data_IF_443235114351
#
_entry.id   IF_443235114351
#
_cell.length_a   1.000
_cell.length_b   1.000
_cell.length_c   1.000
_cell.angle_alpha   90.00
_cell.angle_beta   90.00
_cell.angle_gamma   90.00
#
_symmetry.space_group_name_H-M   'P 1'
#
loop_
_entity.id
_entity.type
_entity.pdbx_description
1 polymer ?
#
# COMPACT_ATOMS: atom_id res chain seq x y z
N UNK A 1 20.13 -0.01 -8.32
CA UNK A 1 18.99 0.87 -9.43
C UNK A 1 18.48 1.90 -8.05
N UNK A 2 18.43 2.49 -7.59
CA UNK A 2 18.15 3.15 -6.16
C UNK A 2 17.78 4.61 -6.69
N UNK A 3 18.57 5.48 -7.56
CA UNK A 3 18.85 6.30 -7.89
C UNK A 3 17.77 7.11 -9.08
N UNK A 4 17.00 6.42 -9.62
CA UNK A 4 16.11 6.66 -10.37
C UNK A 4 14.56 6.85 -9.94
N UNK A 5 14.37 6.17 -9.52
CA UNK A 5 13.47 6.34 -8.42
C UNK A 5 13.30 7.55 -7.33
N UNK A 6 14.16 7.83 -6.38
CA UNK A 6 14.26 9.07 -5.73
C UNK A 6 14.02 10.19 -6.65
N UNK A 7 14.63 10.50 -8.03
CA UNK A 7 14.42 11.64 -8.60
C UNK A 7 13.10 11.83 -8.75
N UNK A 8 12.59 10.65 -9.70
CA UNK A 8 11.01 10.75 -10.05
C UNK A 8 9.87 10.95 -8.78
N UNK A 9 10.26 10.32 -7.84
CA UNK A 9 9.45 10.56 -6.98
C UNK A 9 9.19 12.53 -6.35
N UNK A 10 10.50 12.73 -6.24
CA UNK A 10 10.94 14.05 -5.86
C UNK A 10 10.22 15.17 -7.34
N UNK A 11 10.41 14.53 -8.42
CA UNK A 11 9.53 15.37 -9.54
C UNK A 11 7.82 15.24 -9.47
N UNK A 12 7.23 14.01 -9.08
CA UNK A 12 5.88 13.64 -8.77
C UNK A 12 5.67 14.57 -7.32
N UNK A 13 6.37 14.76 -6.35
CA UNK A 13 6.08 15.80 -5.17
C UNK A 13 5.96 17.20 -5.97
N UNK A 14 6.80 18.01 -6.86
CA UNK A 14 7.02 19.21 -7.27
C UNK A 14 5.43 19.41 -7.80
N UNK A 15 5.45 18.15 -8.49
CA UNK A 15 4.47 18.21 -9.64
C UNK A 15 2.62 18.28 -8.58
N UNK A 16 2.91 17.49 -7.57
CA UNK A 16 1.39 17.65 -7.03
C UNK A 16 1.16 19.11 -6.23
N UNK A 17 2.61 19.13 -5.51
CA UNK A 17 2.15 20.55 -4.87
C UNK A 17 1.80 21.62 -5.76
N UNK A 18 2.98 21.68 -7.14
CA UNK A 18 1.96 22.99 -8.14
C UNK A 18 0.80 23.10 -8.14
N UNK A 19 0.04 21.71 -8.49
CA UNK A 19 -1.58 21.60 -8.54
C UNK A 19 -1.75 21.80 -7.46
N UNK A 20 -1.48 21.32 -6.18
CA UNK A 20 -2.85 21.78 -4.89
C UNK A 20 -2.42 23.21 -4.60
N UNK A 21 -1.44 24.10 -5.00
CA UNK A 21 -0.90 25.73 -4.90
C UNK A 21 -2.26 26.10 -6.34
N UNK A 22 -2.09 25.90 -7.24
CA UNK A 22 -3.63 26.13 -7.96
C UNK A 22 -4.50 26.07 -7.48
N UNK A 23 -5.01 24.80 -7.36
CA UNK A 23 -6.63 24.27 -6.80
C UNK A 23 -6.86 25.12 -5.35
N UNK A 24 -6.11 25.65 -4.38
CA UNK A 24 -5.91 26.58 -3.78
C UNK A 24 -6.22 28.00 -3.79
N UNK A 25 -5.43 28.50 -4.79
CA UNK A 25 -5.58 29.97 -5.28
C UNK A 25 -6.93 30.05 -6.27
N UNK A 26 -7.57 29.19 -7.32
CA UNK A 26 -8.83 29.05 -7.62
C UNK A 26 -9.78 28.42 -6.46
N UNK A 27 -9.96 28.02 -5.76
CA UNK A 27 -10.53 28.02 -4.06
C UNK A 27 -11.04 29.33 -3.77
N UNK A 28 -9.41 30.30 -3.66
CA UNK A 28 -9.46 31.43 -2.75
C UNK A 28 -10.16 32.69 -3.32
N UNK A 29 -10.47 32.36 -4.72
CA UNK A 29 -11.03 33.13 -6.04
C UNK A 29 -12.65 33.23 -6.44
N UNK A 30 -13.14 31.70 -5.84
CA UNK A 30 -14.12 30.78 -5.95
C UNK A 30 -14.93 30.95 -4.96
N UNK A 31 -14.29 30.39 -3.72
CA UNK A 31 -14.96 30.23 -2.45
C UNK A 31 -16.11 29.11 -2.91
N UNK A 32 -15.40 27.89 -3.87
CA UNK A 32 -16.66 27.21 -4.29
C UNK A 32 -15.39 25.71 -3.07
N UNK A 33 -17.07 24.94 -2.39
CA UNK A 33 -16.57 24.14 -1.22
C UNK A 33 -15.86 22.80 -2.42
N UNK A 34 -16.34 22.37 -3.32
CA UNK A 34 -15.78 21.48 -4.21
C UNK A 34 -14.48 21.47 -4.90
N UNK A 35 -14.13 23.16 -4.80
CA UNK A 35 -12.74 23.19 -5.47
C UNK A 35 -11.76 23.23 -4.01
N UNK A 36 -12.26 23.26 -2.93
CA UNK A 36 -11.99 23.39 -1.73
C UNK A 36 -11.16 21.67 -1.44
N UNK A 37 -12.29 20.97 -1.83
CA UNK A 37 -12.12 19.36 -0.82
C UNK A 37 -11.13 18.67 -2.20
N UNK A 38 -10.94 19.38 -3.15
CA UNK A 38 -9.72 18.85 -4.11
C UNK A 38 -8.55 19.88 -4.03
N UNK A 39 -8.44 20.72 -3.27
CA UNK A 39 -7.34 21.25 -3.24
C UNK A 39 -6.67 20.61 -2.25
N UNK A 40 -7.19 20.16 -0.56
CA UNK A 40 -7.18 19.10 0.66
C UNK A 40 -6.42 18.05 0.18
N UNK A 41 -7.49 17.66 -1.27
CA UNK A 41 -6.81 16.46 -1.60
C UNK A 41 -5.51 16.17 -2.14
N UNK A 42 -4.92 17.15 -2.99
CA UNK A 42 -3.97 17.51 -3.77
C UNK A 42 -2.92 17.54 -2.93
N UNK A 43 -3.30 18.12 -1.51
CA UNK A 43 -2.12 18.51 -0.33
C UNK A 43 -2.01 16.75 0.39
N UNK A 44 -3.17 16.14 0.25
CA UNK A 44 -2.46 14.94 1.17
C UNK A 44 -1.79 13.81 0.15
N UNK A 45 -1.74 14.53 -1.43
CA UNK A 45 -1.52 13.53 -2.52
C UNK A 45 0.32 13.57 -2.52
N UNK A 46 0.32 14.99 -2.27
CA UNK A 46 1.88 15.52 -1.69
C UNK A 46 2.38 14.48 -0.98
N UNK A 47 1.86 15.17 0.43
CA UNK A 47 1.85 14.33 2.12
C UNK A 47 2.26 12.55 1.90
N UNK A 48 1.44 12.09 1.26
CA UNK A 48 1.76 10.72 1.02
C UNK A 48 2.93 10.25 0.03
N UNK A 49 3.42 11.32 -0.90
CA UNK A 49 4.78 11.00 -1.59
C UNK A 49 5.40 11.20 -0.38
N UNK A 50 5.35 12.25 0.60
CA UNK A 50 6.96 12.77 1.36
C UNK A 50 6.33 11.78 2.49
N UNK A 51 5.66 10.50 3.20
CA UNK A 51 5.43 9.85 3.91
C UNK A 51 6.21 8.24 3.33
N UNK A 52 5.84 8.26 1.63
CA UNK A 52 6.44 7.31 1.28
C UNK A 52 7.96 7.12 1.09
N UNK A 53 8.72 8.20 0.74
CA UNK A 53 9.84 9.04 0.67
C UNK A 53 10.36 8.30 1.94
N UNK A 54 10.04 8.84 2.95
CA UNK A 54 10.39 8.75 4.60
C UNK A 54 10.33 7.32 4.71
N UNK A 55 9.37 6.52 4.74
CA UNK A 55 8.86 5.04 5.08
C UNK A 55 9.90 4.06 4.08
N UNK A 56 10.39 4.26 3.12
CA UNK A 56 11.16 3.41 2.03
C UNK A 56 12.34 4.10 2.19
N UNK A 57 12.83 5.21 2.85
CA UNK A 57 14.40 5.45 3.49
C UNK A 57 14.38 4.72 5.09
N UNK A 58 13.56 4.89 5.92
CA UNK A 58 13.88 3.96 7.02
C UNK A 58 13.79 2.60 6.94
N UNK A 59 13.11 2.07 6.07
CA UNK A 59 12.91 0.53 5.36
C UNK A 59 14.24 -0.09 5.11
N UNK A 60 14.86 0.59 4.55
CA UNK A 60 16.69 0.40 4.56
C UNK A 60 17.59 0.40 5.38
N UNK A 61 16.74 0.60 6.68
CA UNK A 61 17.79 1.13 8.02
C UNK A 61 18.16 -0.78 8.27
N UNK A 62 19.34 -1.42 8.29
CA UNK A 62 19.84 -2.64 8.94
C UNK A 62 19.05 -3.03 10.40
N UNK A 63 19.26 -3.80 10.52
CA UNK A 63 18.97 -4.73 11.70
C UNK A 63 19.53 -4.43 13.44
N UNK A 64 18.33 -3.76 14.21
CA UNK A 64 19.51 -3.65 15.32
C UNK A 64 18.99 -4.54 16.62
N UNK A 65 19.49 -4.80 17.75
CA UNK A 65 19.03 -5.27 18.81
C UNK A 65 17.78 -5.51 19.25
N UNK A 66 16.97 -4.30 19.04
CA UNK A 66 15.35 -4.36 19.25
C UNK A 66 14.87 -4.49 17.97
N UNK A 67 15.61 -4.75 16.87
CA UNK A 67 14.62 -4.63 15.49
C UNK A 67 15.53 -6.14 14.58
N UNK A 68 15.96 -7.05 14.88
CA UNK A 68 16.29 -8.53 14.53
C UNK A 68 16.57 -8.63 13.67
N UNK A 69 15.08 -8.73 13.35
CA UNK A 69 14.80 -8.71 11.38
C UNK A 69 14.71 -7.54 10.25
N UNK A 70 15.28 -6.54 11.03
CA UNK A 70 15.48 -4.92 10.15
C UNK A 70 14.18 -4.25 10.14
N UNK A 71 13.79 -3.41 9.70
CA UNK A 71 13.28 -2.32 9.65
C UNK A 71 12.03 -2.45 8.28
N UNK A 72 12.26 -2.99 7.37
CA UNK A 72 11.51 -3.76 5.96
C UNK A 72 9.76 -3.24 6.25
N UNK A 73 9.56 -3.17 7.73
CA UNK A 73 7.78 -3.27 8.02
C UNK A 73 7.61 -1.50 8.18
N UNK A 74 8.30 -1.35 8.16
CA UNK A 74 8.32 0.86 8.43
C UNK A 74 7.39 1.01 7.17
N UNK A 75 7.72 0.34 5.65
CA UNK A 75 7.07 0.88 4.49
C UNK A 75 5.43 0.93 4.56
N UNK A 76 5.47 -0.08 5.28
CA UNK A 76 3.77 -0.69 5.90
C UNK A 76 3.38 0.25 6.69
N UNK A 77 4.11 0.72 7.79
CA UNK A 77 3.60 1.29 8.89
C UNK A 77 3.11 3.03 7.81
N UNK A 78 4.08 3.44 7.98
CA UNK A 78 3.97 4.76 6.44
C UNK A 78 2.86 4.52 5.69
N UNK A 79 2.47 3.89 5.20
CA UNK A 79 1.31 3.43 3.88
C UNK A 79 0.45 3.03 5.31
N UNK A 80 0.20 2.86 6.34
CA UNK A 80 -0.88 2.68 6.84
C UNK A 80 -1.50 4.12 7.62
N UNK A 81 -0.34 4.75 8.26
CA UNK A 81 -0.38 6.34 8.58
C UNK A 81 -1.16 6.94 7.32
N UNK A 82 -0.42 7.33 6.47
CA UNK A 82 -1.29 7.68 4.88
C UNK A 82 -2.68 7.27 4.79
N UNK A 83 -3.06 6.03 5.17
CA UNK A 83 -4.61 5.79 4.87
C UNK A 83 -5.26 6.71 5.71
N UNK A 84 -4.72 6.34 7.38
CA UNK A 84 -5.61 6.94 8.50
C UNK A 84 -6.33 8.42 8.37
N UNK A 85 -4.33 8.99 8.07
CA UNK A 85 -4.62 10.35 8.31
C UNK A 85 -4.78 10.89 7.35
N UNK A 86 -4.15 10.64 6.51
CA UNK A 86 -4.43 12.00 5.01
C UNK A 86 -5.68 11.74 4.71
N UNK A 87 -5.85 10.40 3.88
CA UNK A 87 -7.01 10.22 3.48
C UNK A 87 -8.16 10.55 4.37
N UNK A 88 -7.91 10.26 5.36
CA UNK A 88 -9.67 10.68 6.18
C UNK A 88 -9.53 12.08 6.93
N UNK A 89 -8.50 12.29 7.25
CA UNK A 89 -9.02 13.98 7.56
C UNK A 89 -8.79 14.68 6.31
N UNK A 90 -8.65 14.65 5.18
CA UNK A 90 -9.06 15.08 4.11
C UNK A 90 -10.43 14.99 3.42
N UNK A 91 -11.12 13.78 4.35
CA UNK A 91 -12.16 13.06 3.20
C UNK A 91 -13.23 13.77 4.24
N UNK A 92 -13.10 13.65 5.66
CA UNK A 92 -13.98 14.63 6.72
C UNK A 92 -13.96 16.06 6.35
N UNK A 93 -12.76 16.88 6.37
CA UNK A 93 -12.75 18.02 6.21
C UNK A 93 -14.13 18.19 4.64
N UNK A 94 -13.88 17.63 3.59
CA UNK A 94 -14.37 18.11 2.60
C UNK A 94 -15.95 17.42 3.19
N UNK A 95 -16.05 16.67 4.10
CA UNK A 95 -17.81 16.38 4.37
C UNK A 95 -18.35 17.62 4.80
N UNK A 96 -16.93 17.51 6.07
CA UNK A 96 -17.79 19.05 6.75
C UNK A 96 -17.98 20.16 5.87
N UNK A 97 -16.82 20.73 4.83
CA UNK A 97 -17.11 21.84 4.40
C UNK A 97 -18.47 21.61 3.37
N UNK A 98 -18.73 20.64 2.89
CA UNK A 98 -19.97 20.00 2.23
C UNK A 98 -21.29 20.17 2.75
N UNK A 99 -21.48 20.22 4.12
CA UNK A 99 -22.40 20.36 5.32
C UNK A 99 -22.43 21.69 5.27
N UNK A 100 -21.06 22.20 5.67
CA UNK A 100 -21.20 23.89 5.55
C UNK A 100 -21.82 24.59 5.00
N UNK A 101 -21.61 24.13 3.36
CA UNK A 101 -21.94 24.93 2.26
C UNK A 101 -23.55 24.68 1.43
N UNK A 102 -23.34 23.60 2.02
CA UNK A 102 -25.31 23.03 1.72
C UNK A 102 -26.18 23.93 2.47
N UNK A 103 -25.69 23.74 4.44
CA UNK A 103 -26.65 24.54 5.20
C UNK A 103 -26.30 26.26 5.25
N UNK A 104 -25.66 26.74 4.45
CA UNK A 104 -25.58 28.40 4.04
C UNK A 104 -24.97 28.28 2.39
N UNK A 105 -25.87 27.93 1.60
CA UNK A 105 -25.49 28.10 0.23
C UNK A 105 -25.61 29.43 -0.57
N UNK A 106 -24.12 29.81 -0.40
CA UNK A 106 -23.85 30.99 -1.34
C UNK A 106 -23.50 30.63 -3.19
N UNK A 107 -24.10 31.15 -4.10
CA UNK A 107 -23.67 31.28 -5.78
C UNK A 107 -21.79 31.18 -5.42
N UNK A 108 -21.16 30.98 -7.01
CA UNK A 108 -19.83 31.43 -7.31
C UNK A 108 -19.93 32.39 -8.41
N UNK A 109 -20.32 33.87 -7.11
CA UNK A 109 -20.24 34.87 -7.73
C UNK A 109 -19.24 35.62 -8.91
N UNK A 110 -18.01 35.40 -8.41
CA UNK A 110 -17.17 35.85 -9.19
C UNK A 110 -15.76 34.51 -9.57
N UNK A 111 -15.40 35.35 -10.83
CA UNK A 111 -14.22 34.15 -11.79
C UNK A 111 -14.74 32.57 -11.96
N UNK A 112 -16.43 32.61 -11.84
CA UNK A 112 -16.84 31.68 -12.61
C UNK A 112 -16.36 30.50 -13.76
N UNK A 113 -15.36 31.14 -14.62
CA UNK A 113 -14.45 29.94 -15.48
C UNK A 113 -13.26 29.34 -15.07
N UNK A 114 -12.69 30.19 -13.35
CA UNK A 114 -11.38 29.68 -13.33
C UNK A 114 -11.58 28.05 -12.78
N UNK A 115 -12.81 27.68 -11.77
CA UNK A 115 -12.91 26.44 -11.01
C UNK A 115 -12.88 25.22 -12.56
N UNK A 116 -13.67 25.35 -13.38
CA UNK A 116 -14.00 24.95 -14.68
C UNK A 116 -12.73 24.49 -15.13
N UNK A 117 -12.07 25.90 -15.63
CA UNK A 117 -10.71 25.64 -16.19
C UNK A 117 -9.75 25.00 -15.74
N UNK A 118 -9.32 25.10 -14.49
CA UNK A 118 -8.48 24.17 -13.56
C UNK A 118 -9.27 22.56 -12.92
N UNK A 119 -10.05 22.97 -13.34
CA UNK A 119 -10.37 21.07 -12.79
C UNK A 119 -10.40 20.69 -14.50
N UNK A 120 -10.92 20.66 -15.46
CA UNK A 120 -10.75 20.42 -16.46
C UNK A 120 -9.13 20.10 -16.51
N UNK A 121 -8.30 20.96 -16.17
CA UNK A 121 -6.31 21.30 -16.61
C UNK A 121 -6.28 19.80 -15.80
N UNK A 122 -6.55 19.63 -14.53
CA UNK A 122 -6.55 18.73 -13.40
C UNK A 122 -6.86 16.93 -13.72
N UNK A 123 -8.15 17.22 -14.75
CA UNK A 123 -8.14 15.79 -14.96
C UNK A 123 -7.27 15.85 -16.13
N UNK A 124 -7.15 16.07 -17.14
CA UNK A 124 -5.99 15.97 -18.29
C UNK A 124 -4.90 15.83 -17.66
N UNK A 125 -4.48 15.91 -16.91
CA UNK A 125 -2.99 16.06 -16.56
C UNK A 125 -3.21 14.32 -15.43
N UNK A 126 -4.07 14.14 -14.72
CA UNK A 126 -4.55 13.30 -13.51
C UNK A 126 -4.81 11.75 -14.67
N UNK A 127 -5.45 12.56 -15.80
CA UNK A 127 -5.74 11.10 -16.79
C UNK A 127 -4.19 10.42 -17.52
N UNK A 128 -3.45 11.39 -17.67
CA UNK A 128 -2.44 11.26 -18.22
C UNK A 128 -0.93 10.27 -17.42
N UNK A 129 -1.31 11.11 -15.66
CA UNK A 129 -0.51 9.97 -14.90
C UNK A 129 -0.94 9.01 -14.47
N UNK A 130 -2.26 8.57 -14.42
CA UNK A 130 -3.17 7.44 -14.15
C UNK A 130 -3.09 6.41 -15.43
N UNK A 131 -2.89 7.42 -16.48
CA UNK A 131 -2.87 5.81 -17.93
C UNK A 131 -1.20 5.31 -17.83
N UNK A 132 -0.51 6.16 -17.49
CA UNK A 132 1.36 5.61 -17.40
C UNK A 132 1.05 4.78 -16.28
N UNK A 133 0.42 5.28 -14.69
CA UNK A 133 0.51 4.37 -14.10
C UNK A 133 -0.08 2.80 -14.31
N UNK A 134 -1.43 2.93 -14.73
CA UNK A 134 -1.75 1.51 -15.07
C UNK A 134 -1.08 0.93 -15.77
N UNK A 135 -0.23 1.23 -17.59
CA UNK A 135 0.23 0.63 -18.53
C UNK A 135 1.53 0.38 -17.14
N UNK A 136 2.61 1.05 -16.49
CA UNK A 136 3.50 0.53 -15.39
C UNK A 136 3.16 -0.86 -14.87
N UNK A 137 1.90 -0.71 -14.47
CA UNK A 137 0.99 -1.71 -13.41
C UNK A 137 0.66 -3.05 -14.13
N UNK A 138 0.47 -2.74 -15.23
CA UNK A 138 0.00 -3.94 -16.12
C UNK A 138 1.19 -4.54 -16.30
N UNK A 139 2.61 -4.21 -16.68
CA UNK A 139 3.65 -4.77 -17.24
C UNK A 139 4.04 -5.77 -16.09
N UNK A 140 3.98 -5.72 -14.79
CA UNK A 140 3.94 -6.21 -13.89
C UNK A 140 2.75 -7.26 -13.22
N UNK A 141 1.50 -6.59 -13.88
CA UNK A 141 0.30 -7.97 -13.23
C UNK A 141 0.49 -8.73 -14.42
N UNK A 142 0.47 -8.88 -15.30
CA UNK A 142 0.41 -9.71 -16.76
C UNK A 142 -1.12 -10.12 -16.77
N UNK A 143 -1.42 -11.22 -16.81
CA UNK A 143 -2.71 -11.65 -17.27
C UNK A 143 -4.27 -11.82 -15.67
N UNK A 144 -3.20 -11.36 -14.54
CA UNK A 144 -4.31 -11.69 -13.27
C UNK A 144 -5.16 -10.02 -13.79
N UNK A 145 -6.50 -10.75 -12.73
CA UNK A 145 -7.71 -9.75 -12.94
C UNK A 145 -7.03 -8.36 -12.01
N UNK A 146 -7.52 -7.05 -12.13
CA UNK A 146 -7.40 -6.18 -11.07
C UNK A 146 -7.08 -6.28 -10.02
N UNK A 147 -8.48 -6.65 -9.18
CA UNK A 147 -9.12 -6.64 -7.98
C UNK A 147 -7.80 -7.67 -7.33
N UNK A 148 -7.77 -8.83 -7.70
CA UNK A 148 -6.83 -10.10 -7.83
C UNK A 148 -4.89 -9.35 -7.30
N UNK A 149 -4.91 -8.50 -8.23
CA UNK A 149 -3.65 -7.97 -8.30
C UNK A 149 -3.21 -7.30 -7.47
N UNK A 150 -4.18 -6.22 -6.89
CA UNK A 150 -4.33 -5.02 -6.01
C UNK A 150 -4.11 -6.19 -4.72
N UNK A 151 -5.29 -7.18 -4.02
CA UNK A 151 -4.73 -7.96 -3.38
C UNK A 151 -3.78 -8.80 -2.92
N UNK A 152 -2.93 -8.87 -4.14
CA UNK A 152 -1.95 -9.94 -3.94
C UNK A 152 -0.43 -9.14 -3.88
N UNK A 153 -1.13 -7.87 -4.15
CA UNK A 153 0.60 -6.90 -4.61
C UNK A 153 0.67 -6.86 -2.57
N UNK A 154 2.53 -7.22 -2.73
CA UNK A 154 2.93 -7.08 -1.12
C UNK A 154 3.60 -5.68 -1.19
N UNK A 155 3.81 -5.08 -2.17
CA UNK A 155 4.16 -3.70 -2.18
C UNK A 155 3.33 -2.82 -2.03
N UNK A 156 2.75 -2.05 -0.61
CA UNK A 156 1.82 -1.07 -0.59
C UNK A 156 2.21 -0.14 -1.36
N UNK A 157 3.33 0.63 -1.95
CA UNK A 157 3.07 1.81 -3.20
C UNK A 157 2.20 1.82 -3.95
N UNK A 158 2.45 0.28 -4.56
CA UNK A 158 1.48 -0.04 -6.19
C UNK A 158 0.45 0.17 -5.71
N UNK A 159 -0.59 -0.50 -4.61
CA UNK A 159 -1.66 -0.59 -4.37
C UNK A 159 -2.41 1.09 -4.24
N UNK A 160 -1.68 1.53 -3.38
CA UNK A 160 -1.80 3.55 -2.67
C UNK A 160 -2.16 3.97 -3.74
N UNK A 161 -0.99 4.17 -4.74
CA UNK A 161 -1.11 5.04 -5.69
C UNK A 161 -1.89 5.24 -6.88
N UNK A 162 -1.97 3.57 -7.34
CA UNK A 162 -3.42 3.37 -7.89
C UNK A 162 -4.72 3.78 -7.07
N UNK A 163 -4.73 3.55 -6.03
CA UNK A 163 -6.10 4.16 -5.61
C UNK A 163 -6.67 5.40 -5.23
N UNK A 164 -5.41 5.92 -4.90
CA UNK A 164 -5.23 7.62 -4.65
C UNK A 164 -5.39 8.14 -6.57
N UNK A 165 -4.90 7.82 -7.80
CA UNK A 165 -5.04 8.72 -8.04
C UNK A 165 -6.36 8.36 -9.04
N UNK A 166 -7.11 6.81 -8.83
CA UNK A 166 -8.11 6.43 -8.87
C UNK A 166 -9.48 7.38 -8.29
N UNK A 167 -9.13 8.07 -7.10
CA UNK A 167 -10.30 8.59 -5.98
C UNK A 167 -10.07 10.04 -6.86
N UNK A 168 -8.71 10.60 -6.84
CA UNK A 168 -8.44 12.32 -7.47
C UNK A 168 -9.14 12.34 -8.44
N UNK A 169 -8.80 11.36 -9.96
CA UNK A 169 -9.63 11.61 -11.03
C UNK A 169 -11.52 11.65 -10.80
N UNK A 170 -11.66 10.29 -9.79
CA UNK A 170 -13.29 10.40 -9.71
C UNK A 170 -13.95 11.95 -8.89
N UNK A 171 -12.76 12.46 -8.24
CA UNK A 171 -13.46 13.24 -7.47
C UNK A 171 -13.27 14.44 -7.84
N UNK A 172 -11.97 14.82 -8.83
CA UNK A 172 -12.24 15.77 -10.04
C UNK A 172 -13.58 16.11 -11.02
N UNK A 173 -14.04 14.46 -11.37
CA UNK A 173 -15.44 14.77 -12.15
C UNK A 173 -16.32 14.93 -10.85
N UNK A 174 -16.63 14.62 -10.08
CA UNK A 174 -17.74 15.10 -8.92
C UNK A 174 -17.50 16.33 -8.74
N UNK A 175 -16.59 17.13 -8.37
CA UNK A 175 -16.10 18.89 -7.95
C UNK A 175 -16.38 18.87 -9.59
N UNK A 176 -16.80 18.81 -10.43
CA UNK A 176 -16.51 19.35 -12.38
C UNK A 176 -18.24 19.17 -12.27
N UNK A 177 -18.96 18.24 -11.97
CA UNK A 177 -20.49 18.14 -11.99
C UNK A 177 -20.87 19.10 -10.94
N UNK A 178 -20.25 19.41 -9.55
CA UNK A 178 -20.97 20.27 -8.56
C UNK A 178 -20.40 21.68 -8.97
N UNK A 179 -19.45 22.15 -9.47
CA UNK A 179 -19.29 23.20 -9.87
C UNK A 179 -20.03 24.04 -11.28
N UNK A 180 -20.20 23.18 -11.75
CA UNK A 180 -21.16 23.49 -13.39
C UNK A 180 -22.49 23.07 -13.33
N UNK A 181 -23.20 22.00 -12.24
CA UNK A 181 -24.72 22.76 -11.83
C UNK A 181 -24.96 24.02 -11.39
N UNK A 182 -23.43 24.14 -10.34
CA UNK A 182 -24.03 25.59 -9.35
C UNK A 182 -23.99 26.54 -10.18
N UNK A 183 -22.90 26.55 -11.26
CA UNK A 183 -22.87 27.80 -12.04
C UNK A 183 -24.32 28.19 -12.87
N UNK A 184 -24.81 26.64 -13.69
CA UNK A 184 -25.95 26.77 -14.28
C UNK A 184 -27.46 26.84 -13.91
N UNK A 185 -27.05 26.46 -12.27
CA UNK A 185 -28.55 26.96 -11.69
C UNK A 185 -28.84 28.13 -10.61
N UNK A 186 -27.08 28.61 -10.48
CA UNK A 186 -27.01 29.48 -9.79
C UNK A 186 -27.33 29.11 -8.34
N UNK A 187 -27.08 27.63 -7.52
CA UNK A 187 -27.66 27.18 -6.23
C UNK A 187 -26.05 26.60 -5.95
N UNK A 188 -25.48 27.12 -4.74
CA UNK A 188 -24.54 26.44 -4.22
C UNK A 188 -25.07 25.18 -3.84
N UNK A 189 -25.63 24.41 -3.31
CA UNK A 189 -26.12 23.20 -2.69
C UNK A 189 -25.45 22.09 -3.69
N UNK A 190 -25.32 22.10 -5.10
CA UNK A 190 -24.75 21.89 -5.58
C UNK A 190 -23.22 21.28 -5.60
N UNK A 191 -22.35 22.68 -5.36
CA UNK A 191 -20.90 22.52 -5.11
C UNK A 191 -20.79 21.76 -3.48
N UNK A 192 -21.95 22.04 -3.03
CA UNK A 192 -21.65 21.48 -1.55
C UNK A 192 -21.90 19.73 -1.60
N UNK A 193 -23.29 19.39 -2.60
CA UNK A 193 -22.93 17.84 -2.57
C UNK A 193 -21.96 17.61 -3.52
N UNK A 194 -20.95 18.50 -4.39
CA UNK A 194 -19.95 17.47 -4.77
C UNK A 194 -18.89 17.53 -3.86
N UNK A 195 -18.53 18.43 -2.64
CA UNK A 195 -17.61 18.83 -1.73
C UNK A 195 -18.25 16.97 -0.81
N UNK A 196 -19.37 17.00 -0.19
CA UNK A 196 -19.31 15.83 0.33
C UNK A 196 -19.55 14.06 -0.55
N UNK A 197 -19.61 14.19 -1.97
CA UNK A 197 -19.53 13.39 -2.58
C UNK A 197 -17.76 12.79 -2.78
N UNK A 198 -17.20 13.72 -3.10
CA UNK A 198 -15.31 13.54 -2.95
C UNK A 198 -14.85 12.97 -1.23
N UNK A 199 -15.91 14.00 -0.20
CA UNK A 199 -15.16 13.34 1.37
C UNK A 199 -15.79 12.11 1.17
N UNK A 200 -16.61 11.55 1.03
CA UNK A 200 -17.48 10.19 0.96
C UNK A 200 -16.56 9.39 0.22
N UNK A 201 -16.14 9.79 -0.40
CA UNK A 201 -15.21 8.93 -1.74
C UNK A 201 -13.90 8.87 -1.38
N UNK A 202 -13.21 9.58 -0.28
CA UNK A 202 -11.88 10.21 0.11
C UNK A 202 -11.98 8.82 1.81
N UNK A 203 -13.10 8.89 2.67
CA UNK A 203 -12.97 8.27 3.73
C UNK A 203 -13.58 6.83 3.41
N UNK A 204 -14.54 6.49 2.21
CA UNK A 204 -14.58 4.65 1.05
C UNK A 204 -13.21 4.21 0.83
N UNK A 205 -12.42 5.52 0.37
CA UNK A 205 -10.75 4.73 -0.01
C UNK A 205 -9.71 4.76 1.11
N UNK A 206 -9.93 5.62 2.35
CA UNK A 206 -8.81 5.57 3.52
C UNK A 206 -9.43 3.73 4.06
N UNK A 207 -10.82 3.84 4.70
CA UNK A 207 -10.75 2.59 5.17
C UNK A 207 -10.56 1.57 4.08
N UNK A 208 -10.76 1.43 2.90
CA UNK A 208 -10.04 0.41 1.98
C UNK A 208 -8.54 -0.02 2.30
N UNK A 209 -7.56 0.99 2.31
CA UNK A 209 -6.64 1.06 2.05
C UNK A 209 -6.13 0.76 3.91
N UNK A 210 -6.95 1.25 4.79
CA UNK A 210 -6.72 1.06 6.26
C UNK A 210 -6.74 -0.69 6.29
N UNK A 211 -7.69 -0.90 5.42
CA UNK A 211 -7.71 -2.87 6.09
C UNK A 211 -6.93 -3.46 5.00
N UNK A 212 -6.12 -2.69 3.81
CA UNK A 212 -5.42 -3.99 3.25
C UNK A 212 -3.92 -3.75 3.89
N UNK A 213 -3.42 -2.70 4.55
CA UNK A 213 -2.29 -2.00 4.92
C UNK A 213 -1.83 -3.00 6.42
N UNK A 214 -3.31 -2.79 7.22
CA UNK A 214 -3.47 -4.02 8.20
C UNK A 214 -3.12 -5.10 8.43
N UNK A 215 -3.59 -6.35 7.10
CA UNK A 215 -2.84 -7.43 7.00
C UNK A 215 -1.11 -7.39 6.76
N UNK A 216 -0.62 -6.64 5.55
CA UNK A 216 0.34 -6.47 5.27
C UNK A 216 1.26 -6.32 6.85
N UNK A 217 0.95 -5.26 7.97
CA UNK A 217 1.54 -4.87 9.02
C UNK A 217 1.42 -5.99 9.89
N UNK A 218 0.28 -7.32 10.33
CA UNK A 218 0.24 -8.62 10.95
C UNK A 218 1.04 -9.04 10.21
N UNK A 219 1.53 -9.29 8.91
CA UNK A 219 2.43 -10.16 8.10
C UNK A 219 1.70 -11.37 7.17
N UNK A 220 1.86 -11.23 6.38
CA UNK A 220 1.10 -12.01 5.44
C UNK A 220 2.12 -13.53 4.55
N UNK A 221 1.63 -14.44 4.61
CA UNK A 221 2.96 -15.41 4.02
C UNK A 221 3.14 -14.86 2.61
N UNK A 222 4.14 -15.81 2.03
CA UNK A 222 4.67 -15.60 0.51
C UNK A 222 3.73 -16.05 -0.21
N UNK A 223 3.64 -15.42 -1.47
CA UNK A 223 3.00 -15.34 -2.69
C UNK A 223 3.25 -17.03 -2.74
N UNK A 224 1.75 -17.22 -3.22
CA UNK A 224 1.41 -18.88 -3.85
C UNK A 224 2.76 -19.51 -4.64
N UNK A 225 3.30 -18.52 -5.25
CA UNK A 225 4.04 -18.81 -6.39
C UNK A 225 5.27 -18.79 -5.71
N UNK A 226 6.24 -18.31 -5.11
CA UNK A 226 7.17 -18.57 -4.18
C UNK A 226 7.07 -19.60 -3.02
N UNK A 227 6.09 -19.59 -2.62
CA UNK A 227 5.89 -20.78 -2.03
C UNK A 227 6.00 -22.27 -2.48
N UNK A 228 5.55 -22.41 -3.91
CA UNK A 228 5.82 -23.08 -4.35
C UNK A 228 7.23 -23.56 -5.06
N UNK A 229 7.69 -22.71 -5.28
CA UNK A 229 9.51 -22.36 -5.85
C UNK A 229 9.86 -22.96 -4.32
N UNK A 230 9.72 -22.64 -3.48
CA UNK A 230 10.48 -22.88 -1.98
C UNK A 230 10.14 -23.89 -1.64
N UNK A 231 9.25 -25.04 -1.54
CA UNK A 231 8.86 -26.10 -1.55
C UNK A 231 9.21 -26.63 -2.43
N UNK A 232 9.41 -26.85 -3.99
CA UNK A 232 9.87 -27.21 -4.60
C UNK A 232 11.83 -27.52 -4.55
N UNK A 233 12.10 -26.83 -4.10
CA UNK A 233 13.38 -26.76 -4.05
C UNK A 233 13.73 -27.18 -2.56
N UNK A 234 13.29 -27.40 -1.54
CA UNK A 234 13.68 -28.20 -0.34
C UNK A 234 13.23 -29.36 -0.78
N UNK A 235 12.10 -30.30 -1.58
CA UNK A 235 12.45 -31.22 -1.48
C UNK A 235 12.90 -32.15 -2.81
N UNK A 236 13.47 -31.11 -3.50
CA UNK A 236 14.62 -31.70 -4.78
C UNK A 236 15.96 -31.51 -3.65
N UNK A 237 16.16 -31.06 -2.74
CA UNK A 237 17.40 -31.24 -2.04
C UNK A 237 17.71 -32.45 -1.74
N UNK A 238 18.80 -33.00 -2.09
CA UNK A 238 19.53 -34.46 -1.97
C UNK A 238 19.55 -34.73 -0.28
N UNK A 239 19.11 -35.67 0.27
CA UNK A 239 18.92 -35.91 1.77
C UNK A 239 17.71 -35.95 2.52
N UNK A 240 17.16 -34.57 2.00
CA UNK A 240 15.61 -34.12 2.36
C UNK A 240 14.47 -35.31 2.16
N UNK A 241 13.89 -36.02 2.60
CA UNK A 241 12.88 -36.73 2.95
C UNK A 241 11.78 -36.54 2.21
N UNK A 242 11.17 -35.54 2.70
CA UNK A 242 10.33 -34.41 2.87
C UNK A 242 10.05 -33.04 3.64
N UNK A 243 9.40 -32.22 2.64
CA UNK A 243 9.27 -31.13 4.38
C UNK A 243 7.58 -31.57 5.08
N UNK A 244 7.91 -31.22 6.34
CA UNK A 244 7.09 -31.35 7.62
C UNK A 244 6.05 -30.52 7.60
N UNK A 245 6.91 -29.15 7.78
CA UNK A 245 5.53 -27.90 7.73
C UNK A 245 6.48 -26.77 7.15
N UNK A 246 5.80 -25.88 6.54
CA UNK A 246 6.60 -24.64 6.17
C UNK A 246 5.84 -23.61 6.93
N UNK A 247 6.17 -22.24 7.44
CA UNK A 247 5.52 -21.12 7.55
C UNK A 247 6.71 -19.81 7.19
N UNK A 248 5.84 -19.03 6.09
CA UNK A 248 6.44 -18.29 5.85
C UNK A 248 5.72 -16.86 5.94
N UNK A 249 6.53 -15.41 6.09
CA UNK A 249 5.99 -14.17 6.71
C UNK A 249 6.78 -13.27 5.96
N UNK A 250 6.05 -12.35 5.28
CA UNK A 250 6.79 -10.88 4.82
C UNK A 250 7.55 -10.14 5.93
N UNK A 251 8.30 -9.72 5.86
CA UNK A 251 9.06 -8.96 6.90
C UNK A 251 9.72 -7.69 5.87
N UNK A 252 9.14 -7.54 4.70
CA UNK A 252 8.97 -5.74 3.97
C UNK A 252 8.49 -6.58 2.29
N UNK A 253 8.12 -5.51 1.42
CA UNK A 253 7.53 -6.15 0.30
C UNK A 253 8.35 -6.84 -0.16
N UNK A 254 10.30 -7.04 -0.33
CA UNK A 254 11.28 -7.64 -0.84
C UNK A 254 11.62 -8.68 0.12
N UNK A 255 11.06 -9.03 1.32
CA UNK A 255 11.82 -9.85 2.71
C UNK A 255 10.96 -10.94 2.76
N UNK A 256 11.30 -12.34 3.09
CA UNK A 256 10.73 -13.05 3.80
C UNK A 256 10.92 -13.72 4.26
N UNK A 257 10.49 -14.31 5.85
CA UNK A 257 10.79 -14.95 6.16
C UNK A 257 10.48 -16.84 5.88
N UNK A 258 11.46 -17.42 6.23
CA UNK A 258 11.32 -19.33 6.06
C UNK A 258 11.27 -19.61 6.93
N UNK A 259 10.51 -19.97 7.67
CA UNK A 259 10.57 -21.11 9.10
C UNK A 259 9.67 -22.65 8.78
N UNK A 260 11.24 -23.47 8.11
CA UNK A 260 10.30 -24.73 7.56
C UNK A 260 11.33 -25.94 8.68
N UNK A 261 10.59 -26.81 8.98
CA UNK A 261 10.71 -28.27 9.55
C UNK A 261 10.61 -29.08 7.97
N UNK A 262 12.27 -30.05 8.17
CA UNK A 262 12.76 -30.85 7.04
C UNK A 262 12.52 -32.54 7.61
N UNK A 263 12.06 -33.10 7.15
CA UNK A 263 11.74 -34.72 7.06
C UNK A 263 13.74 -35.27 6.86
N UNK A 264 14.77 -35.20 7.31
CA UNK A 264 15.89 -35.76 6.44
C UNK A 264 16.19 -36.91 6.66
N UNK A 265 16.76 -37.66 6.28
CA UNK A 265 17.42 -39.30 6.37
C UNK A 265 18.11 -40.07 7.96
N UNK A 266 17.65 -40.76 8.32
CA UNK A 266 17.95 -41.27 9.50
C UNK A 266 19.42 -41.40 9.48
N UNK A 267 20.54 -40.81 10.09
CA UNK A 267 22.07 -40.90 10.30
C UNK A 267 22.49 -40.78 11.75
N UNK A 268 23.32 -41.03 11.87
CA UNK A 268 24.20 -40.80 13.40
C UNK A 268 25.09 -39.15 13.20
N UNK A 269 25.79 -39.38 12.10
CA UNK A 269 26.79 -37.91 11.91
C UNK A 269 25.59 -36.81 11.65
N UNK A 270 25.93 -36.22 12.40
CA UNK A 270 25.57 -34.33 12.72
C UNK A 270 26.01 -33.57 11.30
N UNK A 271 27.60 -33.87 10.75
CA UNK A 271 27.91 -33.25 9.57
C UNK A 271 27.04 -33.26 8.52
N UNK A 272 26.20 -34.64 7.99
CA UNK A 272 25.72 -34.83 7.19
C UNK A 272 24.49 -34.57 7.10
N UNK A 273 23.22 -33.76 8.86
CA UNK A 273 22.39 -33.20 8.63
C UNK A 273 22.38 -31.87 8.31
N UNK A 274 23.96 -31.10 8.98
CA UNK A 274 24.40 -29.83 8.43
C UNK A 274 24.79 -29.93 7.26
N UNK A 275 24.77 -30.52 6.41
CA UNK A 275 25.43 -30.03 5.10
C UNK A 275 24.00 -30.15 4.41
N UNK A 276 23.47 -31.32 4.81
CA UNK A 276 21.81 -31.36 4.02
C UNK A 276 20.94 -30.29 4.22
N UNK A 277 21.06 -29.32 5.39
CA UNK A 277 20.32 -28.15 5.45
C UNK A 277 20.92 -27.19 5.01
N UNK A 278 22.67 -27.05 4.81
CA UNK A 278 22.88 -26.03 4.32
C UNK A 278 22.89 -25.93 2.32
N UNK A 279 22.16 -27.27 2.12
CA UNK A 279 22.09 -27.53 0.72
C UNK A 279 20.81 -27.14 0.67
N UNK A 280 19.86 -27.27 1.34
CA UNK A 280 18.32 -26.54 1.10
C UNK A 280 18.28 -25.24 1.60
N UNK A 281 18.97 -24.66 2.51
CA UNK A 281 18.79 -23.43 2.45
C UNK A 281 19.41 -22.26 1.02
N UNK A 282 20.46 -22.88 0.46
CA UNK A 282 20.97 -22.66 -1.25
C UNK A 282 20.06 -22.83 -1.95
N UNK A 283 19.58 -23.70 -1.84
CA UNK A 283 18.37 -23.85 -2.95
C UNK A 283 17.16 -22.81 -2.67
N UNK A 284 16.63 -22.86 -1.54
CA UNK A 284 15.45 -21.89 -1.04
C UNK A 284 16.05 -20.45 -1.40
N UNK A 285 17.06 -19.89 -1.26
CA UNK A 285 17.92 -18.91 -1.63
C UNK A 285 17.92 -18.39 -3.41
N UNK A 286 18.32 -19.56 -3.87
CA UNK A 286 19.24 -19.62 -5.43
C UNK A 286 16.73 -19.64 -6.30
N UNK A 287 16.14 -20.17 -5.40
CA UNK A 287 14.63 -20.28 -5.88
C UNK A 287 14.25 -18.91 -5.83
N UNK A 288 14.04 -18.75 -4.69
CA UNK A 288 13.41 -17.00 -4.41
C UNK A 288 14.46 -16.07 -3.77
N UNK A 289 14.55 -15.12 -4.15
CA UNK A 289 16.11 -13.81 -3.82
C UNK A 289 15.15 -13.41 -2.90
N UNK A 290 13.98 -13.15 -2.34
CA UNK A 290 13.44 -12.94 -1.41
C UNK A 290 13.64 -13.42 -0.16
N UNK A 291 13.75 -15.12 0.02
CA UNK A 291 14.08 -15.44 1.12
C UNK A 291 15.25 -15.03 2.08
N UNK A 292 15.04 -14.04 2.44
CA UNK A 292 16.32 -13.37 3.29
C UNK A 292 16.44 -13.78 4.42
N UNK A 293 15.58 -14.65 5.19
CA UNK A 293 15.55 -15.17 6.72
C UNK A 293 15.36 -16.33 6.28
N UNK A 294 16.20 -17.92 6.18
CA UNK A 294 15.84 -19.16 6.55
C UNK A 294 15.94 -19.70 7.64
N UNK A 295 15.28 -20.04 8.36
CA UNK A 295 15.06 -21.08 10.03
C UNK A 295 14.92 -22.28 9.28
N UNK A 296 15.61 -23.15 9.28
CA UNK A 296 15.50 -24.63 8.39
C UNK A 296 15.56 -25.61 10.21
N UNK A 297 14.54 -26.35 10.24
CA UNK A 297 14.87 -27.26 11.83
C UNK A 297 14.92 -28.70 10.99
N UNK A 298 15.75 -29.30 11.51
CA UNK A 298 16.03 -31.15 10.72
C UNK A 298 15.16 -31.60 12.07
N UNK A 299 14.34 -33.07 11.30
CA UNK A 299 13.62 -33.82 11.90
C UNK A 299 13.87 -34.87 11.26
N UNK A 300 13.45 -36.07 11.81
CA UNK A 300 12.98 -37.55 11.16
C UNK A 300 11.29 -37.42 11.36
N UNK A 301 10.92 -38.21 9.92
CA UNK A 301 9.76 -38.06 9.58
C UNK A 301 9.41 -39.03 10.25
N UNK A 302 8.27 -39.50 11.29
CA UNK A 302 7.67 -40.32 12.04
C UNK A 302 5.74 -40.20 11.82
N UNK A 303 6.13 -41.28 10.83
CA UNK A 303 4.22 -41.37 10.68
C UNK A 303 3.03 -41.36 11.64
N UNK A 304 2.45 -40.26 11.74
CA UNK A 304 1.63 -40.35 12.83
C UNK A 304 1.60 -39.71 13.96
N UNK A 305 2.62 -38.93 14.14
CA UNK A 305 3.17 -38.15 15.10
C UNK A 305 2.54 -37.14 15.45
N UNK A 306 1.73 -37.05 16.75
CA UNK A 306 1.00 -36.06 17.50
C UNK A 306 1.85 -35.19 18.16
N UNK A 307 1.78 -33.56 17.94
CA UNK A 307 2.49 -32.77 18.68
C UNK A 307 1.60 -32.55 20.26
N UNK A 308 2.70 -32.44 21.05
CA UNK A 308 2.07 -32.20 22.63
C UNK A 308 1.01 -31.03 22.28
N UNK A 309 0.08 -31.10 23.00
CA UNK A 309 -1.02 -29.68 23.53
C UNK A 309 0.08 -28.70 23.58
N UNK A 310 -0.34 -27.73 23.34
CA UNK A 310 0.05 -26.46 23.71
C UNK A 310 -0.36 -26.07 24.89
N UNK A 311 0.88 -25.47 25.50
CA UNK A 311 0.67 -25.45 27.27
C UNK A 311 -0.40 -24.11 27.22
N UNK A 312 -1.42 -24.27 27.96
CA UNK A 312 -1.84 -22.67 28.46
C UNK A 312 -1.72 -21.74 28.17
N UNK A 313 -1.91 -20.36 27.69
CA UNK A 313 -1.35 -19.16 27.36
C UNK A 313 -1.19 -18.80 28.67
N UNK A 314 0.18 -18.44 29.02
CA UNK A 314 0.03 -18.02 30.06
C UNK A 314 -0.01 -16.05 30.40
N UNK A 315 -0.94 -16.15 31.80
CA UNK A 315 -0.97 -14.44 32.17
C UNK A 315 -0.33 -13.61 31.06
N UNK A 316 -0.31 -12.30 31.00
CA UNK A 316 0.79 -11.27 30.12
C UNK A 316 1.34 -11.04 31.14
N UNK A 317 2.68 -11.47 30.70
CA UNK A 317 3.64 -10.53 31.69
C UNK A 317 3.55 -9.26 32.36
N UNK A 318 3.34 -9.12 33.76
CA UNK A 318 2.97 -7.90 34.46
C UNK A 318 4.20 -6.55 33.77
N UNK A 319 4.94 -6.98 33.22
CA UNK A 319 6.00 -5.53 33.00
C UNK A 319 6.71 -6.17 31.56
#
# INVERSE_FOLDING_TARGET
>A
MAGGGTKAVVAALLANTGIAITKFAAWGLTQSASMLAEAIHSVADAGNQVLLLVGGKRAQREASELHQFGYGRERYVYSFIVAIVLFSVGGLFALYEGYHKIHDPHPIEHWKWVPVAVLVAAIIMETFSFRTAIVEANKVRGKVGWSKFIRNARSPELPVILLEDFAALTGLVLALIGVVLTLATGNGVFDGLGSMAIGALLVCVAIFLAIEMKSLLLGESATREAQQKIVAAIENTSGVQRLIHIKTLHLGPEEVLVAAKLGVEPTTDAAVVAETINAAERAIRAADPMAVHVYLEPDIYLDGYVRDERPAVPEAPSH
#
